data_IF_713750543794
#
_entry.id   IF_713750543794
#
_cell.length_a   1.000
_cell.length_b   1.000
_cell.length_c   1.000
_cell.angle_alpha   90.00
_cell.angle_beta   90.00
_cell.angle_gamma   90.00
#
_symmetry.space_group_name_H-M   'P 1'
#
loop_
_entity.id
_entity.type
_entity.pdbx_description
1 polymer ?
#
# COMPACT_ATOMS: atom_id res chain seq x y z
N UNK A 1 9.37 5.54 10.92
CA UNK A 1 9.59 5.33 9.61
C UNK A 1 9.58 6.17 8.20
N UNK A 2 8.80 7.44 8.24
CA UNK A 2 8.67 8.40 6.98
C UNK A 2 9.94 9.21 6.76
N UNK A 3 11.29 8.90 7.55
CA UNK A 3 12.73 9.19 7.48
C UNK A 3 13.66 8.54 6.98
N UNK A 4 14.80 8.84 6.71
CA UNK A 4 15.69 8.33 6.45
C UNK A 4 16.76 6.99 7.40
N UNK A 5 15.54 6.61 8.21
CA UNK A 5 15.80 5.49 9.66
C UNK A 5 15.28 4.37 9.02
N UNK A 6 13.95 4.26 7.73
CA UNK A 6 13.68 2.96 6.97
C UNK A 6 14.38 2.36 5.82
N UNK A 7 15.60 3.03 6.05
CA UNK A 7 16.84 2.54 5.25
C UNK A 7 17.73 1.31 6.30
N UNK A 8 17.98 1.79 7.79
CA UNK A 8 18.50 0.75 8.74
C UNK A 8 17.96 0.24 9.09
N UNK A 9 16.69 0.39 9.04
CA UNK A 9 15.41 -1.08 9.43
C UNK A 9 15.21 -2.06 8.37
N UNK A 10 14.89 -1.31 7.17
CA UNK A 10 14.57 -2.15 5.75
C UNK A 10 16.10 -3.02 5.30
N UNK A 11 16.94 -2.77 5.04
CA UNK A 11 18.07 -3.12 4.47
C UNK A 11 18.88 -4.08 4.62
N UNK A 12 18.93 -4.47 6.65
CA UNK A 12 19.28 -6.19 6.74
C UNK A 12 17.84 -6.57 6.78
N UNK A 13 16.75 -6.28 6.42
CA UNK A 13 15.65 -7.41 6.09
C UNK A 13 15.74 -8.23 4.91
N UNK A 14 16.38 -6.93 3.90
CA UNK A 14 16.72 -7.44 2.80
C UNK A 14 17.58 -8.18 2.59
N UNK A 15 18.67 -7.90 3.45
CA UNK A 15 19.88 -8.89 2.95
C UNK A 15 19.74 -10.47 3.41
N UNK A 16 19.99 -11.42 2.16
CA UNK A 16 19.77 -12.74 2.27
C UNK A 16 21.11 -13.33 2.55
N UNK A 17 22.36 -12.30 2.58
CA UNK A 17 23.56 -13.06 3.18
C UNK A 17 23.91 -13.10 4.86
N UNK A 18 22.96 -11.97 5.20
CA UNK A 18 23.02 -11.71 6.67
C UNK A 18 23.02 -12.69 7.10
N UNK A 19 24.34 -13.21 8.36
CA UNK A 19 24.68 -13.67 8.99
C UNK A 19 24.46 -13.44 10.72
N UNK A 20 24.00 -12.15 11.08
CA UNK A 20 24.41 -11.46 12.23
C UNK A 20 22.35 -11.36 12.65
N UNK A 21 22.62 -11.01 13.91
CA UNK A 21 20.64 -10.71 14.25
C UNK A 21 20.74 -9.27 13.70
N UNK A 22 19.44 -9.05 13.37
CA UNK A 22 18.84 -8.03 12.99
C UNK A 22 18.99 -6.70 14.06
N UNK A 23 20.28 -5.55 14.36
CA UNK A 23 20.58 -4.37 15.00
C UNK A 23 19.51 -4.23 15.89
N UNK A 24 17.93 -3.84 15.28
CA UNK A 24 17.37 -3.76 15.34
C UNK A 24 15.77 -4.37 15.44
N UNK A 25 15.93 -5.68 15.70
CA UNK A 25 15.11 -6.83 15.95
C UNK A 25 13.78 -6.11 16.84
N UNK A 26 14.22 -5.56 17.94
CA UNK A 26 12.98 -5.09 18.79
C UNK A 26 12.09 -4.25 18.08
N UNK A 27 13.09 -2.98 17.82
CA UNK A 27 11.91 -2.26 16.76
C UNK A 27 11.21 -2.84 15.62
N UNK A 28 11.50 -3.67 15.33
CA UNK A 28 10.68 -4.05 13.85
C UNK A 28 9.78 -4.58 14.20
N UNK A 29 9.92 -5.51 15.32
CA UNK A 29 8.45 -6.16 15.97
C UNK A 29 7.65 -5.52 16.73
N UNK A 30 7.91 -4.40 17.12
CA UNK A 30 6.95 -3.48 17.71
C UNK A 30 6.49 -2.66 16.93
N UNK A 31 7.29 -2.24 15.72
CA UNK A 31 6.45 -1.47 14.77
C UNK A 31 5.46 -2.64 13.63
N UNK A 32 5.99 -3.55 14.15
CA UNK A 32 5.01 -4.90 13.09
C UNK A 32 3.73 -5.34 14.03
N UNK A 33 3.88 -5.28 15.22
CA UNK A 33 3.05 -5.46 16.28
C UNK A 33 2.12 -3.83 16.08
N UNK A 34 2.77 -2.75 16.30
CA UNK A 34 1.77 -1.71 16.08
C UNK A 34 1.06 -1.18 14.85
N UNK A 35 1.48 -1.90 13.47
CA UNK A 35 0.68 -1.92 12.33
C UNK A 35 -0.41 -2.64 12.49
N UNK A 36 0.05 -3.86 12.92
CA UNK A 36 -1.42 -4.82 13.32
C UNK A 36 -2.60 -3.92 13.86
N UNK A 37 -2.39 -3.62 15.09
CA UNK A 37 -2.99 -3.21 15.98
C UNK A 37 -3.73 -1.28 15.53
N UNK A 38 -3.09 -0.60 14.62
CA UNK A 38 -3.77 0.22 14.11
C UNK A 38 -4.50 0.21 13.17
N UNK A 39 -4.03 -1.26 12.23
CA UNK A 39 -5.28 -1.32 10.96
C UNK A 39 -6.48 -2.17 12.00
N UNK A 40 -6.92 -3.18 12.89
CA UNK A 40 -7.71 -3.55 13.69
C UNK A 40 -8.31 -2.15 14.53
N UNK A 41 -8.18 -0.78 15.03
CA UNK A 41 -8.55 -0.28 15.11
C UNK A 41 -9.79 0.83 14.07
N UNK A 42 -8.69 0.77 12.53
CA UNK A 42 -9.36 1.42 11.71
C UNK A 42 -10.21 0.61 11.35
N UNK A 43 -10.13 -0.93 10.98
CA UNK A 43 -11.46 -1.66 10.86
C UNK A 43 -12.66 -1.71 11.39
N UNK A 44 -12.16 -1.56 12.76
CA UNK A 44 -13.62 -0.94 13.61
C UNK A 44 -14.35 0.48 13.83
N UNK A 45 -13.28 1.16 13.44
CA UNK A 45 -14.19 2.46 13.22
C UNK A 45 -14.44 2.49 11.77
N UNK A 46 -14.09 2.01 10.84
CA UNK A 46 -15.34 1.85 9.57
C UNK A 46 -16.43 0.79 9.92
N UNK A 47 -16.48 -0.50 10.51
CA UNK A 47 -17.90 -0.69 11.08
C UNK A 47 -18.72 -0.07 11.33
N UNK A 48 -18.33 0.73 12.18
CA UNK A 48 -19.13 1.56 12.94
C UNK A 48 -19.72 2.52 12.32
N UNK A 49 -18.73 3.68 11.23
CA UNK A 49 -19.25 4.58 10.50
C UNK A 49 -20.19 3.87 9.19
N UNK A 50 -19.91 2.44 8.53
CA UNK A 50 -20.89 1.90 8.05
C UNK A 50 -22.22 1.60 8.52
N UNK A 51 -22.33 1.03 9.83
CA UNK A 51 -23.24 1.11 10.37
C UNK A 51 -24.22 2.27 10.89
N UNK A 52 -23.65 3.52 10.99
CA UNK A 52 -24.29 4.63 10.89
C UNK A 52 -25.35 5.24 10.42
N UNK A 53 -23.84 5.07 8.94
CA UNK A 53 -24.31 5.40 7.77
C UNK A 53 -25.68 4.47 7.22
N UNK A 54 -25.60 3.39 7.07
CA UNK A 54 -27.32 2.30 6.82
C UNK A 54 -28.05 2.86 7.99
N UNK A 55 -27.90 2.80 9.17
CA UNK A 55 -29.08 3.70 10.38
C UNK A 55 -29.63 4.73 9.41
N UNK A 56 -28.78 5.64 9.31
CA UNK A 56 -29.03 7.10 8.83
C UNK A 56 -30.00 6.64 7.58
N UNK A 57 -29.62 5.77 6.49
CA UNK A 57 -30.04 5.88 5.34
C UNK A 57 -31.30 4.93 5.38
N UNK A 58 -31.67 4.26 6.40
CA UNK A 58 -32.79 3.28 7.08
C UNK A 58 -33.98 4.22 7.65
N UNK A 59 -33.46 5.36 8.37
CA UNK A 59 -33.92 6.12 8.67
C UNK A 59 -34.88 7.81 7.85
N UNK A 60 -34.10 7.77 6.84
CA UNK A 60 -34.76 8.77 5.40
C UNK A 60 -35.41 7.94 4.88
N UNK A 61 -35.07 6.59 4.52
CA UNK A 61 -36.24 6.06 3.08
C UNK A 61 -37.32 5.30 3.70
N UNK A 62 -37.82 6.16 5.02
CA UNK A 62 -39.31 6.05 5.50
C UNK A 62 -40.18 4.56 5.35
N UNK A 63 -39.95 3.47 5.96
CA UNK A 63 -41.09 2.83 6.42
C UNK A 63 -41.69 1.94 5.17
N UNK A 64 -41.06 1.55 4.33
CA UNK A 64 -41.40 0.80 2.81
C UNK A 64 -40.50 -0.11 2.63
N UNK A 65 -40.28 -1.23 3.31
CA UNK A 65 -39.61 -2.39 3.31
C UNK A 65 -39.81 -3.51 1.90
N UNK A 66 -38.30 -2.67 1.98
CA UNK A 66 -37.45 -3.71 0.53
C UNK A 66 -35.92 -4.48 1.10
N UNK A 67 -36.19 -5.77 1.76
CA UNK A 67 -34.95 -6.66 1.56
C UNK A 67 -34.35 -6.22 0.45
N UNK A 68 -34.19 -5.44 0.48
CA UNK A 68 -32.44 -5.03 -0.53
C UNK A 68 -31.62 -5.63 -0.09
N UNK A 69 -30.40 -6.32 -0.03
CA UNK A 69 -29.52 -6.53 0.99
C UNK A 69 -28.64 -5.27 0.75
N UNK A 70 -28.63 -4.78 1.65
CA UNK A 70 -27.65 -3.43 1.79
C UNK A 70 -25.86 -3.87 1.15
N UNK A 71 -25.68 -3.48 0.22
CA UNK A 71 -24.48 -3.40 -0.29
C UNK A 71 -23.39 -2.88 0.61
N UNK A 72 -22.79 -3.42 1.50
CA UNK A 72 -21.64 -2.71 1.92
C UNK A 72 -21.12 -1.94 1.19
N UNK A 73 -20.68 -0.22 1.48
CA UNK A 73 -19.74 0.64 0.47
C UNK A 73 -18.23 -0.54 0.30
N UNK A 74 -18.32 -1.19 -0.50
CA UNK A 74 -17.14 -1.96 -0.95
C UNK A 74 -15.65 -0.87 -0.91
N UNK A 75 -15.43 -0.34 0.29
CA UNK A 75 -14.30 0.73 0.06
C UNK A 75 -12.79 0.36 -0.27
N UNK A 76 -13.45 -0.07 -1.96
CA UNK A 76 -12.02 -0.71 -2.29
C UNK A 76 -10.88 0.39 -2.70
N UNK A 77 -10.01 1.20 -2.30
CA UNK A 77 -8.73 1.88 -2.34
C UNK A 77 -7.74 1.28 -3.49
N UNK A 78 -7.15 1.83 -4.25
CA UNK A 78 -6.21 1.37 -4.81
C UNK A 78 -5.14 1.96 -4.18
N UNK A 79 -3.86 1.06 -4.00
CA UNK A 79 -2.88 1.66 -3.08
C UNK A 79 -1.38 1.94 -4.39
N UNK A 80 -0.69 2.51 -4.14
CA UNK A 80 0.98 2.78 -4.99
C UNK A 80 2.13 2.50 -4.55
N UNK A 81 3.09 1.90 -4.90
CA UNK A 81 4.56 2.04 -4.63
C UNK A 81 5.22 1.54 -5.60
N UNK A 82 6.09 2.98 -5.79
CA UNK A 82 7.11 3.05 -6.67
C UNK A 82 8.69 2.20 -6.68
N UNK A 83 9.03 1.92 -7.18
CA UNK A 83 10.26 1.38 -8.01
C UNK A 83 11.15 1.40 -8.43
N UNK A 84 12.64 1.80 -8.08
CA UNK A 84 13.48 2.33 -8.81
C UNK A 84 14.39 1.52 -9.21
N UNK A 85 15.03 1.45 -10.53
CA UNK A 85 15.61 0.67 -11.11
C UNK A 85 15.79 -1.10 -10.70
N UNK A 86 14.80 -1.55 -10.97
CA UNK A 86 13.77 -2.83 -10.67
C UNK A 86 13.30 -3.17 -12.37
N UNK A 87 13.43 -4.33 -12.64
CA UNK A 87 13.15 -5.48 -13.77
C UNK A 87 12.46 -5.88 -12.89
N UNK A 88 11.09 -6.16 -13.60
CA UNK A 88 10.21 -6.93 -13.00
C UNK A 88 10.53 -8.75 -13.51
N UNK A 89 11.04 -9.83 -12.32
CA UNK A 89 11.25 -10.78 -12.68
C UNK A 89 10.06 -11.72 -13.37
N UNK A 90 10.25 -12.26 -14.42
CA UNK A 90 8.94 -13.52 -14.74
C UNK A 90 8.55 -14.23 -13.94
N UNK A 91 9.45 -14.81 -12.83
CA UNK A 91 9.06 -15.60 -11.63
C UNK A 91 8.34 -14.39 -10.42
N UNK A 92 7.85 -12.95 -10.77
CA UNK A 92 7.19 -12.32 -9.67
C UNK A 92 6.06 -12.52 -10.44
N UNK A 93 5.99 -12.25 -11.76
CA UNK A 93 4.41 -12.10 -12.47
C UNK A 93 3.94 -13.62 -12.48
N UNK A 94 4.27 -14.67 -12.45
CA UNK A 94 3.87 -15.85 -12.59
C UNK A 94 3.29 -16.01 -10.63
N UNK A 95 4.21 -16.38 -10.01
CA UNK A 95 4.29 -16.73 -8.66
C UNK A 95 4.19 -15.32 -7.33
N UNK A 96 4.12 -14.02 -7.57
CA UNK A 96 3.99 -13.09 -6.97
C UNK A 96 5.38 -13.21 -5.65
N UNK A 97 5.53 -12.71 -4.58
CA UNK A 97 6.68 -12.66 -4.10
C UNK A 97 6.43 -11.72 -2.74
N UNK A 98 7.06 -11.86 -1.87
CA UNK A 98 6.59 -11.71 -0.14
C UNK A 98 7.83 -10.57 -0.14
N UNK A 99 7.10 -8.65 0.28
CA UNK A 99 7.93 -7.91 0.86
C UNK A 99 8.23 -8.40 2.57
N UNK A 100 9.89 -8.85 2.52
CA UNK A 100 10.45 -9.43 3.70
C UNK A 100 10.67 -8.00 4.84
N UNK A 101 10.31 -6.90 3.77
CA UNK A 101 10.82 -5.69 5.33
C UNK A 101 9.47 -5.28 5.22
N UNK A 102 9.24 -4.02 5.90
CA UNK A 102 8.25 -2.70 6.40
C UNK A 102 7.73 -2.14 4.64
N UNK A 103 6.34 -2.20 4.50
CA UNK A 103 6.03 -1.81 2.86
C UNK A 103 5.76 -0.43 3.04
N UNK A 104 5.65 1.01 2.77
CA UNK A 104 5.58 2.05 2.32
C UNK A 104 4.21 2.00 1.05
N UNK A 105 3.33 2.30 1.27
CA UNK A 105 2.52 2.91 0.32
C UNK A 105 1.41 4.14 0.00
N UNK A 106 1.07 4.54 -0.82
CA UNK A 106 0.78 5.71 -0.68
C UNK A 106 -1.06 5.65 -1.82
N UNK A 107 -1.70 6.63 -1.24
CA UNK A 107 -2.88 6.55 -2.09
C UNK A 107 -2.99 7.83 -3.62
N UNK A 108 -1.83 8.52 -3.25
CA UNK A 108 -1.57 9.47 -4.37
C UNK A 108 -0.86 8.63 -5.22
N UNK A 109 -0.94 8.67 -6.31
CA UNK A 109 -0.01 8.37 -7.58
C UNK A 109 0.93 8.88 -7.87
N UNK A 110 0.82 10.54 -7.84
CA UNK A 110 1.81 11.36 -8.34
C UNK A 110 3.36 11.26 -6.84
N UNK A 111 3.04 11.13 -6.05
CA UNK A 111 3.76 10.61 -5.23
C UNK A 111 4.48 9.26 -5.17
N UNK A 112 3.93 7.83 -5.54
CA UNK A 112 4.55 7.03 -6.15
C UNK A 112 5.36 7.14 -7.41
N UNK A 113 4.76 7.96 -8.42
CA UNK A 113 5.58 8.28 -9.30
C UNK A 113 7.07 9.24 -9.24
N UNK A 114 6.78 9.57 -8.54
CA UNK A 114 8.08 10.23 -7.69
C UNK A 114 9.41 9.67 -7.30
N UNK A 115 8.56 8.40 -6.34
CA UNK A 115 9.69 7.14 -5.59
C UNK A 115 9.98 6.54 -7.14
N UNK A 116 9.38 6.27 -7.68
CA UNK A 116 9.83 5.57 -8.69
C UNK A 116 10.85 5.82 -10.53
N UNK A 117 10.75 6.84 -10.51
CA UNK A 117 11.58 7.79 -11.48
C UNK A 117 13.05 7.29 -11.18
N UNK A 118 12.92 6.55 -12.83
CA UNK A 118 14.37 5.88 -13.53
C UNK A 118 14.35 5.39 -14.23
N UNK A 119 15.59 4.68 -14.92
CA UNK A 119 15.43 4.47 -16.06
C UNK A 119 14.57 3.34 -16.39
N UNK A 120 14.15 2.20 -15.22
CA UNK A 120 13.60 1.34 -15.20
C UNK A 120 12.35 1.42 -13.87
N UNK A 121 11.56 1.84 -14.27
CA UNK A 121 10.16 2.24 -13.48
C UNK A 121 9.14 1.12 -13.15
N UNK A 122 9.26 0.83 -11.96
CA UNK A 122 8.04 0.11 -11.89
C UNK A 122 7.18 0.89 -10.46
N UNK A 123 5.87 0.80 -11.19
CA UNK A 123 4.79 0.86 -10.12
C UNK A 123 3.89 -0.21 -9.86
N UNK A 124 3.82 -0.93 -8.59
CA UNK A 124 2.90 -1.43 -8.08
C UNK A 124 1.53 -1.21 -7.85
N UNK A 125 -0.01 -1.48 -8.23
CA UNK A 125 -0.90 -1.02 -8.21
C UNK A 125 -1.63 -2.07 -7.10
N UNK A 126 -1.52 -1.73 -6.02
CA UNK A 126 -2.19 -2.49 -4.75
C UNK A 126 -3.56 -2.19 -4.63
N UNK A 127 -4.17 -3.44 -5.51
CA UNK A 127 -5.71 -3.30 -5.39
C UNK A 127 -6.05 -4.01 -3.70
N UNK A 128 -6.78 -3.38 -3.14
CA UNK A 128 -7.36 -3.71 -1.52
C UNK A 128 -8.87 -3.73 -1.55
N UNK A 129 -9.10 -5.35 -1.61
CA UNK A 129 -10.66 -5.09 -1.91
C UNK A 129 -11.93 -4.86 -0.85
N UNK A 130 -10.69 -4.75 0.64
CA UNK A 130 -11.34 -4.82 1.81
C UNK A 130 -10.26 -3.84 3.19
N UNK A 131 -10.94 -3.45 4.04
CA UNK A 131 -10.09 -2.75 4.84
C UNK A 131 -8.94 -3.73 5.82
N UNK A 132 -9.18 -4.87 5.63
CA UNK A 132 -8.51 -6.20 5.90
C UNK A 132 -7.28 -6.25 5.14
N UNK A 133 -7.17 -6.14 3.95
CA UNK A 133 -5.85 -5.66 2.72
C UNK A 133 -5.10 -4.64 3.06
N UNK A 134 -5.28 -3.62 3.51
CA UNK A 134 -4.98 -2.51 3.71
C UNK A 134 -3.60 -2.05 4.90
N UNK A 135 -2.65 -1.78 4.53
CA UNK A 135 -1.56 -1.28 5.17
C UNK A 135 -2.43 -0.31 6.25
N UNK A 136 -1.43 0.04 7.54
CA UNK A 136 -1.99 0.98 8.49
C UNK A 136 -1.96 2.84 7.69
N UNK A 137 -2.93 3.13 8.09
CA UNK A 137 -2.76 4.23 7.83
C UNK A 137 -2.35 4.77 8.79
N UNK A 138 -0.55 5.48 8.52
CA UNK A 138 0.42 6.52 8.98
C UNK A 138 0.20 7.81 9.26
N UNK A 139 -0.37 8.54 8.14
CA UNK A 139 -0.81 9.90 7.98
C UNK A 139 -0.50 10.48 9.13
N UNK A 140 -1.14 10.69 10.00
CA UNK A 140 -0.75 11.12 11.27
C UNK A 140 0.12 11.59 12.35
N UNK A 141 1.10 10.23 12.07
CA UNK A 141 2.41 9.92 12.33
C UNK A 141 3.65 10.41 11.49
N UNK A 142 3.51 10.93 10.34
CA UNK A 142 3.99 10.68 9.13
C UNK A 142 4.86 12.45 9.20
N UNK A 143 6.51 12.24 9.11
CA UNK A 143 7.01 13.15 8.60
C UNK A 143 6.49 14.01 7.33
N UNK A 144 5.78 13.52 6.34
CA UNK A 144 5.40 13.73 5.39
C UNK A 144 3.54 13.85 4.98
N UNK A 145 2.95 13.88 6.16
CA UNK A 145 1.30 14.32 5.89
C UNK A 145 1.09 14.18 4.32
N UNK A 146 1.54 14.73 3.88
CA UNK A 146 0.88 14.84 2.22
C UNK A 146 1.01 13.87 1.34
N UNK A 147 1.75 12.97 1.96
CA UNK A 147 2.35 11.27 1.12
C UNK A 147 1.13 10.56 1.39
N UNK A 148 0.45 10.92 2.25
CA UNK A 148 -1.34 9.60 2.67
C UNK A 148 -0.81 8.31 2.20
N UNK A 149 0.31 7.97 3.68
CA UNK A 149 1.17 6.48 3.60
C UNK A 149 0.42 6.01 4.35
N UNK A 150 0.39 4.29 3.40
CA UNK A 150 -0.37 3.33 4.20
C UNK A 150 1.19 2.13 4.49
N UNK A 151 1.38 1.89 5.64
CA UNK A 151 2.73 1.19 6.23
C UNK A 151 2.33 -0.54 5.98
N UNK A 152 2.56 -1.51 5.39
CA UNK A 152 2.28 -2.66 5.75
C UNK A 152 3.67 -3.30 6.78
N UNK A 153 3.24 -4.55 6.84
CA UNK A 153 3.68 -5.31 8.31
C UNK A 153 5.22 -6.41 6.99
N UNK A 154 6.26 -6.24 7.78
CA UNK A 154 7.03 -7.14 7.20
C UNK A 154 6.02 -8.64 6.18
N UNK A 155 7.30 -9.42 5.56
CA UNK A 155 6.62 -10.52 4.90
C UNK A 155 4.91 -10.18 4.65
N UNK A 156 4.87 -9.05 4.11
CA UNK A 156 3.62 -8.74 3.44
C UNK A 156 3.78 -9.61 1.81
N UNK A 157 3.15 -10.82 1.57
CA UNK A 157 2.81 -11.03 0.37
C UNK A 157 2.44 -11.04 -0.98
N UNK A 158 2.71 -10.52 -2.09
CA UNK A 158 2.05 -9.24 -3.36
C UNK A 158 1.59 -10.65 -4.00
N UNK A 159 0.42 -10.64 -4.54
CA UNK A 159 -0.37 -12.11 -5.71
C UNK A 159 -0.38 -11.07 -6.82
N UNK A 160 0.45 -11.00 -7.83
CA UNK A 160 -0.30 -10.40 -9.28
C UNK A 160 -1.72 -10.91 -9.37
N UNK A 161 -2.34 -10.05 -10.02
CA UNK A 161 -3.78 -10.49 -10.99
C UNK A 161 -3.66 -10.44 -12.21
N UNK A 162 -2.71 -10.97 -12.45
CA UNK A 162 -1.88 -10.83 -13.89
C UNK A 162 -2.15 -9.73 -15.15
N UNK A 163 -2.68 -8.40 -14.15
CA UNK A 163 -2.95 -7.50 -15.26
C UNK A 163 -1.71 -6.45 -15.13
N UNK A 164 -0.74 -6.58 -16.10
CA UNK A 164 0.66 -5.21 -16.12
C UNK A 164 0.35 -4.49 -17.44
N UNK A 165 0.43 -3.12 -17.18
CA UNK A 165 0.42 -2.08 -18.21
C UNK A 165 1.75 -1.28 -18.05
N UNK A 166 1.94 -0.80 -19.45
CA UNK A 166 2.83 0.38 -19.68
C UNK A 166 2.05 1.85 -19.64
N UNK A 167 2.44 2.48 -18.77
CA UNK A 167 2.10 4.43 -18.85
C UNK A 167 3.70 5.02 -19.24
N UNK A 168 3.58 5.88 -20.09
CA UNK A 168 4.34 7.11 -20.52
C UNK A 168 3.68 8.15 -20.06
N UNK A 169 4.77 8.90 -18.84
CA UNK A 169 4.23 10.33 -18.41
C UNK A 169 5.70 10.95 -18.59
N UNK A 170 4.83 12.50 -19.01
CA UNK A 170 6.04 13.12 -19.12
C UNK A 170 5.72 14.02 -17.49
N UNK A 171 6.86 14.54 -17.00
CA UNK A 171 6.85 14.83 -15.64
C UNK A 171 6.75 16.28 -15.71
N UNK A 172 5.93 17.29 -15.75
CA UNK A 172 5.75 18.63 -15.98
C UNK A 172 5.95 19.70 -14.58
N UNK A 173 5.77 18.91 -13.75
CA UNK A 173 5.95 19.70 -12.40
C UNK A 173 7.47 18.96 -11.55
N UNK A 174 7.78 18.81 -12.25
CA UNK A 174 9.36 18.60 -11.54
C UNK A 174 10.38 18.93 -12.16
N UNK A 175 10.60 20.44 -13.27
CA UNK A 175 11.72 20.62 -13.57
C UNK A 175 12.47 20.48 -14.50
N UNK A 176 12.35 19.24 -14.99
CA UNK A 176 12.69 18.26 -15.94
C UNK A 176 11.82 18.69 -17.52
N UNK A 177 12.92 19.27 -18.48
CA UNK A 177 12.27 19.48 -19.63
C UNK A 177 12.06 17.86 -20.40
N UNK A 178 10.57 17.75 -21.08
CA UNK A 178 9.80 17.03 -21.53
C UNK A 178 10.16 15.58 -22.16
N UNK A 179 11.30 14.80 -21.36
CA UNK A 179 11.24 13.40 -21.49
C UNK A 179 10.14 13.28 -21.32
N UNK A 180 9.80 12.08 -21.80
CA UNK A 180 8.82 10.72 -21.42
C UNK A 180 9.07 9.41 -20.69
N UNK A 181 8.88 9.12 -19.37
CA UNK A 181 9.41 8.43 -19.00
C UNK A 181 8.31 6.77 -18.82
N UNK A 182 8.99 6.13 -19.07
CA UNK A 182 8.33 4.80 -19.56
C UNK A 182 7.63 4.02 -18.02
N UNK A 183 6.71 3.52 -17.73
CA UNK A 183 6.17 2.88 -16.21
C UNK A 183 5.67 1.92 -16.68
N UNK A 184 6.34 0.85 -15.97
CA UNK A 184 5.49 -0.68 -15.81
C UNK A 184 4.97 -0.45 -14.41
N UNK A 185 3.59 -0.47 -14.97
CA UNK A 185 2.18 -0.87 -13.73
C UNK A 185 2.00 -2.18 -13.51
N UNK A 186 2.35 -3.08 -12.40
CA UNK A 186 2.20 -4.32 -12.10
C UNK A 186 1.59 -4.50 -11.26
N UNK A 187 -0.46 -4.75 -11.54
CA UNK A 187 -1.54 -5.04 -10.68
C UNK A 187 -1.35 -6.04 -9.65
N UNK A 188 -1.35 -6.22 -8.07
CA UNK A 188 -1.04 -7.03 -7.19
C UNK A 188 -2.21 -6.62 -6.13
N UNK A 189 -2.44 -8.15 -5.50
CA UNK A 189 -3.18 -7.85 -4.30
C UNK A 189 -2.48 -8.32 -2.49
N UNK A 190 -2.49 -7.75 -1.93
CA UNK A 190 -2.06 -8.03 -0.73
C UNK A 190 -2.19 -9.21 0.37
N UNK A 191 -1.42 -9.50 0.43
CA UNK A 191 -1.93 -10.97 1.95
C UNK A 191 -1.14 -10.71 2.80
N UNK A 192 -1.60 -10.41 4.45
CA UNK A 192 -1.00 -10.61 5.52
C UNK A 192 -1.75 -11.40 6.13
N UNK A 193 0.16 -11.91 6.68
CA UNK A 193 0.12 -12.85 7.47
C UNK A 193 -0.70 -12.51 9.09
#
# INVERSE_FOLDING_TARGET
YSTAAFMSLNNPLRDRERTTAHPFAATIFFLADGIKKLRTVEADREKKRSAQLAARTALKAGGQGRRGGIRQPNQSIDLWRGMRNLKSATAFLEHGGAEVALMSTTSELEVAIGYALSPHSILFKIKTASFMQRGADIKFLSAFPAEAEFLYPPLTYLRPTGRCETLNITPHAWGGGGTSVKFTVIEVEPQLA
#
